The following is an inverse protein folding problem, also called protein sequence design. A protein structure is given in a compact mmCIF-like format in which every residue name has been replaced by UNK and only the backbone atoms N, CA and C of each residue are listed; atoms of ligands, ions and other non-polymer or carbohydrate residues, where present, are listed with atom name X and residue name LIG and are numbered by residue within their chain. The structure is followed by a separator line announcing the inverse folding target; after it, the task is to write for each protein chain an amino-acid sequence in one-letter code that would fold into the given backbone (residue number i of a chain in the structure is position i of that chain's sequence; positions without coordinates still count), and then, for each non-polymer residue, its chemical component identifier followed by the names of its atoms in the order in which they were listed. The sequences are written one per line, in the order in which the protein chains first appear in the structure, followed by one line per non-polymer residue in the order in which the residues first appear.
data_IF_315727100559
#
_entry.id   IF_315727100559
#
_cell.length_a   1.000
_cell.length_b   1.000
_cell.length_c   1.000
_cell.angle_alpha   90.00
_cell.angle_beta   90.00
_cell.angle_gamma   90.00
#
_symmetry.space_group_name_H-M   'P 1'
#
loop_
_entity.id
_entity.type
_entity.pdbx_description
1 polymer ?
#
# COMPACT_ATOMS: atom_id res chain seq x y z
N UNK A 1 31.13 -13.47 -22.31
CA UNK A 1 29.58 -13.74 -23.03
C UNK A 1 29.60 -14.93 -23.89
N UNK A 2 29.02 -15.57 -23.99
CA UNK A 2 28.94 -16.80 -24.64
C UNK A 2 28.32 -16.28 -25.99
N UNK A 3 28.69 -16.40 -27.56
CA UNK A 3 28.36 -15.56 -28.91
C UNK A 3 26.48 -16.35 -29.15
N UNK A 4 26.31 -17.36 -28.51
CA UNK A 4 25.02 -18.12 -28.95
C UNK A 4 23.86 -18.06 -28.01
N UNK A 5 23.54 -17.55 -27.36
CA UNK A 5 22.67 -17.25 -25.89
C UNK A 5 21.63 -16.29 -26.86
N UNK A 6 20.34 -16.72 -27.49
CA UNK A 6 19.59 -16.00 -27.61
C UNK A 6 18.13 -16.20 -26.81
N UNK A 7 17.83 -15.18 -25.87
CA UNK A 7 16.68 -14.78 -24.81
C UNK A 7 15.08 -16.09 -26.08
N UNK A 8 14.63 -16.34 -25.23
CA UNK A 8 13.56 -17.21 -25.53
C UNK A 8 12.25 -16.45 -24.77
N UNK A 9 12.38 -15.16 -24.13
CA UNK A 9 11.67 -14.14 -23.58
C UNK A 9 11.97 -12.91 -24.31
N UNK A 10 11.22 -12.31 -25.30
CA UNK A 10 11.54 -11.40 -25.96
C UNK A 10 11.02 -9.55 -25.05
N UNK A 11 10.53 -10.06 -23.79
CA UNK A 11 9.75 -8.90 -23.38
C UNK A 11 10.62 -8.10 -21.98
N UNK A 12 11.74 -9.10 -21.80
CA UNK A 12 12.13 -8.58 -20.40
C UNK A 12 13.34 -7.35 -20.64
N UNK A 13 13.18 -6.50 -20.07
CA UNK A 13 13.63 -5.08 -19.74
C UNK A 13 14.68 -5.48 -19.16
N UNK A 14 15.96 -5.40 -19.22
CA UNK A 14 17.38 -5.34 -18.41
C UNK A 14 17.10 -4.10 -17.62
N UNK A 15 17.81 -3.39 -16.33
CA UNK A 15 17.87 -2.05 -15.83
C UNK A 15 19.58 -2.47 -15.05
N UNK A 16 20.12 -1.64 -15.00
CA UNK A 16 21.57 -1.14 -14.27
C UNK A 16 20.97 -1.39 -12.62
N UNK A 17 20.10 -0.67 -12.42
CA UNK A 17 19.51 -0.70 -11.15
C UNK A 17 18.25 -0.86 -10.68
N UNK A 18 17.77 -2.11 -10.16
CA UNK A 18 16.51 -2.52 -10.04
C UNK A 18 15.70 -1.70 -8.61
N UNK A 19 16.32 -1.17 -8.08
CA UNK A 19 16.00 -0.53 -6.52
C UNK A 19 14.87 0.41 -6.45
N UNK A 20 14.78 1.71 -7.77
CA UNK A 20 12.94 1.90 -8.22
C UNK A 20 11.75 1.60 -8.45
N UNK A 21 12.33 0.13 -9.32
CA UNK A 21 11.29 -1.22 -9.61
C UNK A 21 10.83 -1.80 -8.17
N UNK A 22 11.80 -2.13 -7.65
CA UNK A 22 11.65 -3.33 -6.70
C UNK A 22 10.63 -2.04 -5.32
N UNK A 23 10.52 -0.65 -5.54
CA UNK A 23 10.21 -0.28 -4.27
C UNK A 23 8.77 0.35 -4.97
N UNK A 24 8.83 0.82 -6.56
CA UNK A 24 7.60 0.74 -6.99
C UNK A 24 6.78 0.03 -6.88
N UNK A 25 7.53 -1.69 -7.13
CA UNK A 25 6.05 -2.77 -7.35
C UNK A 25 6.09 -3.19 -5.20
N UNK A 26 6.56 -2.62 -4.23
CA UNK A 26 6.04 -2.81 -3.01
C UNK A 26 5.62 -1.81 -1.75
N UNK A 27 6.19 -0.29 -2.47
CA UNK A 27 5.17 0.69 -2.03
C UNK A 27 3.87 0.83 -2.91
N UNK A 28 3.84 0.76 -4.09
CA UNK A 28 3.12 1.13 -5.08
C UNK A 28 2.07 -0.03 -5.24
N UNK A 29 2.44 -1.25 -6.20
CA UNK A 29 1.91 -2.51 -6.32
C UNK A 29 0.96 -2.94 -5.00
N UNK A 30 2.14 -3.78 -4.35
CA UNK A 30 2.17 -4.09 -3.49
C UNK A 30 1.14 -3.86 -1.82
N UNK A 31 1.32 -2.87 -2.14
CA UNK A 31 0.68 -1.45 -0.73
C UNK A 31 -0.33 -1.36 -1.19
N UNK A 32 -1.07 -0.91 -2.48
CA UNK A 32 -2.50 -0.63 -2.89
C UNK A 32 -3.16 -2.01 -3.28
N UNK A 33 -2.47 -2.56 -3.18
CA UNK A 33 -3.47 -4.18 -3.39
C UNK A 33 -3.67 -4.79 -2.18
N UNK A 34 -2.53 -4.52 -1.20
CA UNK A 34 -2.97 -4.50 0.31
C UNK A 34 -4.21 -3.53 0.83
N UNK A 35 -4.26 -2.60 0.58
CA UNK A 35 -4.86 -1.67 0.92
C UNK A 35 -6.52 -1.73 0.32
N UNK A 36 -6.72 -2.05 -0.90
CA UNK A 36 -7.81 -2.52 -1.44
C UNK A 36 -8.35 -3.48 -0.60
N UNK A 37 -7.65 -4.47 -0.69
CA UNK A 37 -8.20 -6.01 0.15
C UNK A 37 -8.42 -5.83 1.45
N UNK A 38 -8.09 -4.64 2.22
CA UNK A 38 -8.58 -4.26 3.51
C UNK A 38 -9.69 -3.21 3.69
N UNK A 39 -9.81 -2.54 2.25
CA UNK A 39 -11.10 -1.80 2.01
C UNK A 39 -12.28 -3.08 1.68
N UNK A 40 -11.90 -3.87 0.88
CA UNK A 40 -12.82 -4.85 0.23
C UNK A 40 -13.59 -6.03 2.04
N UNK A 41 -12.83 -6.00 2.55
CA UNK A 41 -12.92 -6.41 3.79
C UNK A 41 -13.83 -5.57 4.78
N UNK A 42 -13.79 -4.61 5.07
CA UNK A 42 -14.69 -3.61 5.98
C UNK A 42 -15.84 -3.17 5.01
N UNK A 43 -16.02 -3.23 3.55
CA UNK A 43 -16.74 -3.11 3.03
C UNK A 43 -17.61 -4.56 2.62
N UNK A 44 -17.77 -5.35 3.13
CA UNK A 44 -18.36 -6.96 3.25
C UNK A 44 -18.10 -7.35 1.79
N UNK A 45 -17.30 -7.04 0.95
CA UNK A 45 -17.15 -8.16 -0.50
C UNK A 45 -16.28 -9.01 -0.22
N UNK A 46 -16.80 -9.88 -1.47
CA UNK A 46 -15.55 -11.27 -1.35
C UNK A 46 -14.37 -11.29 -2.63
N UNK A 47 -14.57 -10.07 -3.62
CA UNK A 47 -13.64 -10.22 -4.06
C UNK A 47 -13.07 -8.84 -4.58
N UNK A 48 -12.03 -8.44 -5.24
CA UNK A 48 -11.67 -6.70 -5.79
C UNK A 48 -12.33 -6.23 -6.30
N UNK A 49 -12.38 -7.39 -7.45
CA UNK A 49 -13.17 -6.98 -8.50
C UNK A 49 -14.97 -5.96 -8.22
N UNK A 50 -15.27 -6.47 -6.69
CA UNK A 50 -16.65 -6.21 -6.46
C UNK A 50 -16.28 -4.53 -5.54
N UNK A 51 -15.31 -4.56 -5.70
CA UNK A 51 -14.71 -2.90 -5.39
C UNK A 51 -15.56 -1.74 -6.08
N UNK A 52 -15.74 -2.07 -7.47
CA UNK A 52 -15.85 -1.19 -8.12
C UNK A 52 -17.65 -1.06 -8.25
N UNK A 53 -18.21 -1.76 -7.70
CA UNK A 53 -19.74 -1.24 -6.89
C UNK A 53 -19.56 -0.56 -5.63
N UNK A 54 -18.30 -0.69 -4.71
CA UNK A 54 -18.30 0.29 -3.65
C UNK A 54 -18.02 1.94 -3.94
N UNK A 55 -19.03 2.74 -3.62
CA UNK A 55 -19.16 4.33 -3.68
C UNK A 55 -17.40 4.74 -3.29
N UNK A 56 -16.90 5.42 -4.21
CA UNK A 56 -15.30 6.18 -3.90
C UNK A 56 -14.40 4.81 -3.82
N UNK A 57 -14.78 3.52 -4.05
CA UNK A 57 -13.56 2.52 -3.44
C UNK A 57 -12.29 3.06 -4.64
N UNK A 58 -12.75 3.09 -5.95
CA UNK A 58 -12.18 3.58 -6.83
C UNK A 58 -10.79 4.47 -6.77
N UNK A 59 -11.98 5.56 -6.73
CA UNK A 59 -11.23 6.88 -6.54
C UNK A 59 -10.12 6.94 -5.27
N UNK A 60 -10.31 6.29 -4.06
CA UNK A 60 -9.87 6.26 -3.17
C UNK A 60 -8.85 5.95 -3.36
N UNK A 61 -8.63 4.25 -3.60
CA UNK A 61 -7.53 3.93 -4.21
C UNK A 61 -6.43 4.19 -5.08
N UNK A 62 -7.03 4.77 -6.35
CA UNK A 62 -6.47 5.67 -7.00
C UNK A 62 -5.83 6.86 -6.55
N UNK A 63 -6.13 7.56 -5.71
CA UNK A 63 -5.73 8.81 -5.02
C UNK A 63 -4.34 8.46 -3.87
N UNK A 64 -4.78 7.00 -3.18
CA UNK A 64 -3.62 6.79 -2.19
C UNK A 64 -2.40 6.29 -3.34
N UNK A 65 -2.68 5.50 -4.82
CA UNK A 65 -2.05 5.45 -5.15
C UNK A 65 -0.81 6.23 -6.10
N UNK A 66 -1.73 7.63 -6.49
CA UNK A 66 -0.43 8.84 -7.33
C UNK A 66 -0.20 9.40 -6.76
N UNK A 67 -0.87 9.86 -5.12
CA UNK A 67 -0.64 10.92 -4.37
C UNK A 67 0.04 11.07 -3.33
N UNK A 68 -0.20 9.64 -3.13
CA UNK A 68 1.04 9.54 -1.58
C UNK A 68 1.96 8.30 -2.36
N UNK A 69 1.80 7.56 -2.59
CA UNK A 69 2.83 6.42 -3.09
C UNK A 69 4.13 6.76 -4.16
N UNK A 70 3.28 7.27 -5.29
CA UNK A 70 3.52 7.86 -6.50
C UNK A 70 4.13 8.72 -6.26
N UNK A 71 3.70 9.92 -5.86
CA UNK A 71 3.93 11.17 -5.76
C UNK A 71 5.70 11.02 -4.92
N UNK A 72 5.56 10.12 -4.04
CA UNK A 72 6.56 10.00 -2.98
C UNK A 72 7.79 9.26 -4.07
N UNK A 73 7.26 8.51 -4.81
CA UNK A 73 8.30 7.70 -5.68
C UNK A 73 9.42 8.49 -6.79
N UNK A 74 8.48 9.28 -6.93
CA UNK A 74 8.69 10.08 -8.48
C UNK A 74 9.06 11.34 -8.02
N UNK A 75 9.16 11.40 -6.76
CA UNK A 75 10.52 12.59 -5.81
C UNK A 75 11.26 12.12 -5.27
N UNK A 76 11.51 10.50 -5.47
CA UNK A 76 12.69 9.69 -4.75
C UNK A 76 13.46 9.12 -5.87
N UNK A 77 13.00 8.68 -7.41
CA UNK A 77 13.37 8.33 -8.24
C UNK A 77 13.37 9.08 -9.55
N UNK A 78 12.83 10.59 -9.69
CA UNK A 78 12.77 11.44 -10.86
C UNK A 78 13.63 11.90 -11.78
N UNK A 79 13.58 11.29 -13.05
CA UNK A 79 14.32 11.09 -14.03
C UNK A 79 15.48 10.19 -14.18
N UNK A 80 15.11 8.64 -13.36
CA UNK A 80 15.90 7.82 -13.79
C UNK A 80 15.46 6.55 -14.81
N UNK A 81 13.60 6.72 -15.05
CA UNK A 81 13.35 5.40 -15.75
C UNK A 81 12.10 6.64 -16.40
N UNK A 82 11.31 6.35 -17.54
CA UNK A 82 10.04 6.85 -18.50
C UNK A 82 9.27 6.60 -16.79
N UNK A 83 8.87 5.69 -15.85
CA UNK A 83 7.75 5.55 -14.83
C UNK A 83 8.06 6.32 -13.94
N UNK A 84 9.22 6.72 -13.54
CA UNK A 84 9.27 7.93 -12.28
C UNK A 84 9.22 9.09 -13.22
N UNK A 85 7.85 9.30 -13.85
CA UNK A 85 7.47 10.91 -14.21
C UNK A 85 6.10 11.41 -13.88
N UNK A 86 5.16 11.99 -13.96
CA UNK A 86 4.21 12.45 -13.38
C UNK A 86 2.85 11.49 -14.63
N UNK A 87 2.99 11.67 -16.04
CA UNK A 87 2.63 10.64 -17.12
C UNK A 87 3.12 9.25 -16.92
N UNK A 88 4.24 9.18 -16.74
CA UNK A 88 4.38 7.39 -16.80
C UNK A 88 3.84 6.67 -15.98
N UNK A 89 4.09 7.28 -14.13
CA UNK A 89 3.80 6.84 -12.73
C UNK A 89 1.91 6.25 -13.15
N UNK A 90 1.35 7.26 -13.85
CA UNK A 90 0.00 7.69 -14.02
C UNK A 90 -0.62 6.44 -14.93
N UNK A 91 -0.31 6.21 -15.68
CA UNK A 91 -0.31 5.18 -16.83
C UNK A 91 -0.32 3.86 -15.99
N UNK A 92 0.92 3.25 -14.98
CA UNK A 92 1.55 2.30 -14.05
C UNK A 92 0.21 2.25 -13.46
N UNK A 93 0.00 3.55 -12.74
CA UNK A 93 -1.40 3.16 -11.68
C UNK A 93 -2.71 3.04 -12.30
N UNK A 94 -3.09 3.13 -13.48
CA UNK A 94 -4.28 3.15 -14.39
C UNK A 94 -4.10 1.44 -14.82
N UNK A 95 -3.40 1.23 -15.02
CA UNK A 95 -3.34 0.04 -15.63
C UNK A 95 -2.90 -0.56 -14.35
N UNK A 96 -2.47 -0.96 -13.41
CA UNK A 96 -2.51 -1.82 -12.50
C UNK A 96 -3.64 -1.44 -11.96
N UNK A 97 -4.58 -0.76 -11.45
CA UNK A 97 -5.99 -1.09 -10.94
C UNK A 97 -6.78 -1.54 -11.62
N UNK A 98 -6.77 -1.25 -13.15
CA UNK A 98 -7.64 -2.29 -13.65
C UNK A 98 -7.64 -3.65 -13.83
N UNK A 99 -6.19 -3.93 -13.91
CA UNK A 99 -6.03 -5.50 -13.88
C UNK A 99 -6.01 -6.10 -12.42
N UNK A 100 -5.61 -5.00 -11.16
CA UNK A 100 -6.41 -5.63 -9.56
C UNK A 100 -7.99 -5.75 -9.37
N UNK A 101 -8.41 -5.17 -10.25
CA UNK A 101 -10.21 -5.27 -10.24
C UNK A 101 -10.54 -5.97 -11.24
N UNK A 102 -9.56 -7.13 -11.77
CA UNK A 102 -10.23 -7.57 -12.76
C UNK A 102 -10.93 -8.58 -12.57
N UNK A 103 -12.61 -9.29 -12.95
CA UNK A 103 -13.42 -10.32 -12.10
C UNK A 103 -12.84 -11.52 -12.69
N UNK A 104 -12.38 -11.39 -13.94
CA UNK A 104 -11.87 -13.28 -14.22
C UNK A 104 -10.60 -13.65 -13.45
N UNK A 105 -9.37 -12.73 -13.07
CA UNK A 105 -8.50 -12.72 -12.07
C UNK A 105 -9.40 -13.81 -10.36
N UNK A 106 -10.60 -13.45 -10.03
CA UNK A 106 -11.04 -14.10 -8.91
C UNK A 106 -10.24 -13.81 -7.54
N UNK A 107 -9.50 -12.93 -7.70
CA UNK A 107 -8.75 -12.47 -6.27
C UNK A 107 -9.74 -12.25 -5.31
N UNK A 108 -9.54 -12.87 -4.41
CA UNK A 108 -10.37 -12.78 -2.68
C UNK A 108 -9.87 -11.63 -2.01
N UNK A 109 -10.46 -11.24 -1.38
CA UNK A 109 -10.10 -10.21 -0.11
C UNK A 109 -9.33 -10.71 0.59
N UNK A 110 -9.79 -12.15 0.72
CA UNK A 110 -9.36 -12.90 2.06
C UNK A 110 -7.24 -13.19 1.74
N UNK A 111 -7.98 -13.99 0.41
CA UNK A 111 -6.56 -14.68 0.16
C UNK A 111 -5.34 -12.90 -0.60
N UNK A 112 -5.95 -11.92 -0.94
CA UNK A 112 -4.77 -10.96 -0.93
C UNK A 112 -4.64 -10.08 0.73
N UNK A 113 -5.37 -10.41 1.19
CA UNK A 113 -5.27 -9.80 2.64
C UNK A 113 -4.74 -10.48 3.93
N UNK A 114 -4.49 -11.79 3.24
CA UNK A 114 -3.79 -12.56 4.12
C UNK A 114 -2.56 -12.10 5.20
N UNK A 115 -2.30 -12.27 6.51
CA UNK A 115 -1.16 -12.26 7.00
C UNK A 115 -0.93 -10.77 7.22
N UNK A 116 -1.84 -10.46 7.61
CA UNK A 116 -1.73 -8.79 7.78
C UNK A 116 -0.66 -8.47 8.60
N UNK A 117 -0.32 -9.19 9.78
CA UNK A 117 0.64 -8.97 11.47
C UNK A 117 2.33 -8.58 10.17
N UNK A 118 2.73 -9.40 9.01
CA UNK A 118 3.79 -9.22 8.34
C UNK A 118 3.63 -7.75 7.47
N UNK A 119 2.46 -7.54 6.45
CA UNK A 119 2.13 -6.43 5.98
C UNK A 119 2.15 -5.04 6.96
N UNK A 120 2.08 -4.89 8.15
CA UNK A 120 2.18 -4.18 9.32
C UNK A 120 3.32 -4.04 9.55
N UNK A 121 4.57 -4.72 9.31
CA UNK A 121 5.66 -4.59 9.40
C UNK A 121 6.50 -3.19 8.99
N UNK A 122 6.99 -2.95 9.91
CA UNK A 122 7.64 -1.70 9.54
C UNK A 122 8.82 -1.03 8.01
N UNK A 123 9.12 -2.05 7.62
CA UNK A 123 9.40 -1.78 6.30
C UNK A 123 8.80 -2.50 5.28
N UNK A 124 8.08 -3.13 5.16
CA UNK A 124 6.48 -4.04 4.35
C UNK A 124 5.73 -2.79 3.69
N UNK A 125 4.79 -3.19 3.35
CA UNK A 125 4.58 -2.72 1.86
C UNK A 125 3.08 -1.23 2.43
N UNK A 126 2.39 -1.34 4.11
CA UNK A 126 1.93 -0.27 4.45
C UNK A 126 2.83 0.47 5.17
N UNK A 127 3.53 0.19 6.24
CA UNK A 127 4.28 1.36 7.08
C UNK A 127 5.26 1.70 6.31
N UNK A 128 6.12 1.04 5.51
CA UNK A 128 7.02 1.23 4.57
C UNK A 128 6.74 2.67 3.65
N UNK A 129 5.15 2.40 3.23
CA UNK A 129 4.80 3.22 2.16
C UNK A 129 4.90 4.49 2.69
N UNK A 130 3.99 4.78 4.02
CA UNK A 130 3.91 5.38 4.65
C UNK A 130 5.13 6.44 4.64
N UNK A 131 6.14 5.43 5.87
CA UNK A 131 7.09 6.31 6.08
C UNK A 131 8.09 7.03 5.00
N UNK A 132 8.13 6.04 3.50
CA UNK A 132 8.66 6.63 2.21
C UNK A 132 7.87 8.01 1.78
N UNK A 133 6.44 8.04 2.26
CA UNK A 133 5.74 9.65 2.22
C UNK A 133 6.22 10.60 2.97
N UNK A 134 6.45 10.04 4.02
CA UNK A 134 6.71 11.07 5.27
C UNK A 134 7.89 11.90 4.60
N UNK A 135 8.94 10.58 4.45
CA UNK A 135 10.43 11.04 4.38
C UNK A 135 10.18 12.36 2.71
N UNK A 136 9.11 12.46 1.87
CA UNK A 136 9.25 12.86 1.09
C UNK A 136 8.06 14.31 1.14
N UNK A 137 7.93 14.18 2.27
CA UNK A 137 6.78 15.63 2.81
C UNK A 137 5.46 15.29 2.16
N UNK A 138 5.11 14.03 2.59
CA UNK A 138 3.85 13.92 1.65
C UNK A 138 3.01 13.18 3.34
N UNK A 139 2.03 13.40 3.73
CA UNK A 139 0.68 13.08 4.39
C UNK A 139 0.14 11.75 4.00
N UNK A 140 0.94 10.68 4.47
CA UNK A 140 0.32 9.43 4.11
C UNK A 140 -1.28 8.94 4.71
N UNK A 141 -2.58 10.29 4.55
CA UNK A 141 -3.70 9.34 5.26
C UNK A 141 -4.31 8.31 4.33
N UNK A 142 -4.20 7.81 3.25
CA UNK A 142 -5.11 6.94 2.77
C UNK A 142 -4.73 5.47 3.14
N UNK A 143 -3.04 5.34 2.67
CA UNK A 143 -2.41 4.01 3.31
C UNK A 143 -2.40 3.94 5.09
N UNK A 144 -2.87 5.33 5.97
CA UNK A 144 -3.08 5.02 6.76
C UNK A 144 -4.24 4.40 7.18
N UNK A 145 -5.59 4.34 6.81
CA UNK A 145 -6.41 3.98 6.40
C UNK A 145 -6.17 2.64 6.26
N UNK A 146 -5.82 2.25 5.42
CA UNK A 146 -5.09 0.69 4.93
C UNK A 146 -4.55 -0.05 6.30
N UNK A 147 -3.56 0.93 7.09
CA UNK A 147 -2.96 0.49 8.18
C UNK A 147 -4.17 0.15 9.56
N UNK A 148 -4.53 0.69 9.57
CA UNK A 148 -5.89 1.01 10.68
C UNK A 148 -7.06 -0.42 10.53
N UNK A 149 -7.52 -0.49 9.18
CA UNK A 149 -8.39 -1.48 8.57
C UNK A 149 -7.54 -2.86 9.11
N UNK A 150 -6.08 -2.95 8.43
CA UNK A 150 -5.39 -3.87 8.75
C UNK A 150 -5.51 -4.56 10.27
N UNK A 151 -5.03 -3.37 11.14
CA UNK A 151 -4.81 -3.40 12.52
C UNK A 151 -6.17 -4.14 13.14
N UNK A 152 -7.55 -3.86 12.50
CA UNK A 152 -8.57 -4.00 13.12
C UNK A 152 -9.29 -5.52 12.48
N UNK A 153 -8.25 -6.39 11.78
CA UNK A 153 -8.26 -7.93 11.14
C UNK A 153 -7.89 -8.14 11.73
N UNK A 154 -5.92 -7.83 12.98
CA UNK A 154 -5.67 -8.54 13.87
C UNK A 154 -6.07 -8.19 15.64
N UNK A 155 -6.56 -6.96 15.66
CA UNK A 155 -7.22 -7.01 16.93
C UNK A 155 -8.65 -5.90 16.94
N UNK A 156 -9.45 -6.49 16.33
CA UNK A 156 -11.24 -6.46 15.81
C UNK A 156 -11.96 -5.15 17.22
N UNK A 157 -11.30 -5.36 18.65
CA UNK A 157 -11.36 -4.42 19.45
C UNK A 157 -11.06 -3.29 19.71
N UNK A 158 -10.01 -2.71 18.46
CA UNK A 158 -9.52 -1.35 18.42
C UNK A 158 -11.15 -0.59 17.58
N UNK A 159 -11.91 -1.32 16.72
CA UNK A 159 -12.73 -0.60 16.06
C UNK A 159 -14.01 -0.34 17.35
N UNK A 160 -14.31 -0.70 18.66
CA UNK A 160 -15.26 -0.59 19.75
C UNK A 160 -14.47 -0.09 21.06
N UNK A 161 -13.52 -0.24 21.23
CA UNK A 161 -12.69 0.45 22.70
C UNK A 161 -11.15 1.21 21.80
N UNK A 162 -10.88 2.14 22.58
CA UNK A 162 -9.78 2.49 22.88
C UNK A 162 -8.49 2.28 23.54
N UNK A 163 -8.29 1.49 22.57
CA UNK A 163 -7.17 0.51 22.88
C UNK A 163 -5.40 1.45 22.88
N UNK A 164 -4.20 1.23 23.48
CA UNK A 164 -2.93 1.54 22.83
C UNK A 164 -2.41 0.80 21.99
N UNK A 165 -2.22 1.12 20.59
CA UNK A 165 -2.38 0.71 19.54
C UNK A 165 -0.39 0.54 19.32
N UNK A 166 0.05 1.51 20.11
CA UNK A 166 1.63 0.84 20.00
C UNK A 166 1.69 -0.58 21.17
N UNK A 167 0.89 -0.91 22.04
CA UNK A 167 1.30 -2.15 22.68
C UNK A 167 1.02 -3.80 21.51
N UNK A 168 0.32 -2.93 20.67
CA UNK A 168 -0.09 -4.24 19.43
C UNK A 168 0.85 -3.78 18.18
N UNK A 169 1.31 -2.83 17.88
CA UNK A 169 2.47 -2.49 16.55
C UNK A 169 3.29 -2.51 17.06
N UNK A 170 3.80 -2.08 18.07
CA UNK A 170 5.66 -2.02 18.38
C UNK A 170 6.04 -3.12 18.41
N UNK A 171 5.67 -4.30 18.68
CA UNK A 171 6.43 -5.64 18.87
C UNK A 171 6.58 -6.17 17.27
N UNK A 172 5.65 -5.71 16.05
CA UNK A 172 5.52 -6.49 14.72
C UNK A 172 6.80 -5.19 14.13
N UNK A 173 7.18 -4.04 14.93
CA UNK A 173 8.61 -2.71 14.16
C UNK A 173 9.79 -3.30 14.97
N UNK A 174 10.28 -4.19 15.91
CA UNK A 174 11.16 -4.03 17.16
C UNK A 174 12.06 -4.29 16.29
N UNK A 175 11.85 -5.47 15.08
CA UNK A 175 13.36 -5.82 14.71
C UNK A 175 14.26 -5.09 13.74
N UNK A 176 13.55 -3.62 13.62
CA UNK A 176 14.04 -2.84 12.68
C UNK A 176 14.51 -1.28 13.54
N UNK A 177 14.47 -1.54 14.40
CA UNK A 177 14.67 -0.29 15.68
C UNK A 177 14.76 0.82 15.15
N UNK A 178 13.13 1.59 14.94
CA UNK A 178 12.88 2.80 13.98
C UNK A 178 13.00 3.42 15.29
N UNK A 179 13.20 5.06 14.90
CA UNK A 179 13.52 6.31 15.56
C UNK A 179 12.05 6.18 16.19
N UNK A 180 11.99 6.92 17.31
CA UNK A 180 11.18 7.30 17.66
C UNK A 180 10.35 8.42 17.31
N UNK A 181 10.73 9.46 16.75
CA UNK A 181 9.98 10.26 16.44
C UNK A 181 8.99 9.82 15.08
N UNK A 182 9.94 9.06 14.37
CA UNK A 182 9.14 8.59 12.99
C UNK A 182 8.37 7.46 13.61
N UNK A 183 8.20 6.48 14.33
CA UNK A 183 7.08 5.58 15.47
C UNK A 183 6.25 6.53 15.68
N UNK A 184 6.45 7.80 16.24
CA UNK A 184 5.16 8.79 16.69
C UNK A 184 3.92 8.98 15.69
N UNK A 185 5.00 9.63 15.26
CA UNK A 185 4.45 10.02 13.74
C UNK A 185 3.00 9.28 12.90
N UNK A 186 4.05 7.82 12.65
CA UNK A 186 3.12 6.73 12.61
C UNK A 186 1.92 6.29 13.00
N UNK A 187 2.18 6.20 14.71
CA UNK A 187 1.15 5.90 15.63
C UNK A 187 0.30 6.96 15.61
N UNK A 188 0.27 7.80 15.37
CA UNK A 188 -0.62 9.18 15.30
C UNK A 188 -1.43 9.08 14.26
N UNK A 189 -0.76 8.59 13.04
CA UNK A 189 -2.05 8.45 11.78
C UNK A 189 -2.76 7.50 11.52
N UNK A 190 -2.23 6.64 11.95
CA UNK A 190 -2.74 4.89 12.39
C UNK A 190 -4.14 5.26 13.16
N UNK A 191 -3.84 5.90 14.49
CA UNK A 191 -5.16 6.34 15.70
C UNK A 191 -5.91 7.30 14.96
N UNK A 192 -5.69 8.40 14.40
CA UNK A 192 -6.64 8.84 13.60
C UNK A 192 -7.31 8.33 12.56
N UNK A 193 -7.10 7.33 11.99
CA UNK A 193 -7.32 6.81 10.97
C UNK A 193 -8.03 5.74 11.64
N UNK A 194 -7.69 5.37 12.97
CA UNK A 194 -8.68 4.04 13.69
C UNK A 194 -10.30 4.96 13.93
N UNK A 195 -10.06 6.06 14.63
CA UNK A 195 -10.76 7.07 15.20
C UNK A 195 -12.10 7.24 13.58
N UNK A 196 -11.38 7.61 12.66
CA UNK A 196 -12.17 7.76 11.66
C UNK A 196 -12.79 6.68 11.44
N UNK A 197 -12.65 5.11 11.46
CA UNK A 197 -12.88 3.57 10.65
C UNK A 197 -14.26 3.96 12.05
N UNK A 198 -14.12 4.20 12.98
CA UNK A 198 -14.85 3.92 14.14
C UNK A 198 -16.28 4.97 14.28
N UNK A 199 -16.16 5.81 12.87
CA UNK A 199 -17.31 7.20 12.55
C UNK A 199 -17.74 6.43 11.33
N UNK A 200 -17.91 5.15 10.74
CA UNK A 200 -18.12 4.83 9.38
C UNK A 200 -17.75 5.27 8.56
N UNK A 201 -16.83 6.41 8.12
CA UNK A 201 -16.33 6.73 6.99
C UNK A 201 -15.19 6.37 6.77
N UNK A 202 -15.50 5.25 5.97
CA UNK A 202 -14.27 4.38 4.94
C UNK A 202 -13.61 5.49 3.82
N UNK A 203 -14.48 6.44 2.99
CA UNK A 203 -13.84 7.28 1.73
C UNK A 203 -14.01 8.51 2.43
#
# INVERSE_FOLDING_TARGET
FHPFFRRGIAVFEEKDNLQPFEEAKLYGHNATHALAAYLGRMSGVERLSELKAVPGAIPFLRAAFLEESGQSLIRKYGGQDSLFTPAGYRHYVDDLLQRMMNPYLRDTVERVGRDPRRKLGWDDRLIGTMRLALSQGITPHRYAIGAAAALAIIEPLVLKQDLPLAEILLPLWAAQQPDDEEVATILALIEESVARLKSEKLF
#
